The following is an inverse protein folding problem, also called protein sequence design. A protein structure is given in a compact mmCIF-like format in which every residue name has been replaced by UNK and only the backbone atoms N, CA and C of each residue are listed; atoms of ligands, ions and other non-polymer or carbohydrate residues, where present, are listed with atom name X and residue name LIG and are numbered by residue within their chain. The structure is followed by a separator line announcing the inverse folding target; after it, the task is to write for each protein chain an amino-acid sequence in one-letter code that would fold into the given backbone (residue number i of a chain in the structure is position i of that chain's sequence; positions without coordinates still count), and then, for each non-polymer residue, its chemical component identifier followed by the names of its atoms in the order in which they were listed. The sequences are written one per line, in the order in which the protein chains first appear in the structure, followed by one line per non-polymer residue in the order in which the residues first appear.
data_IF_472264464721
#
_entry.id   IF_472264464721
#
_cell.length_a   1.000
_cell.length_b   1.000
_cell.length_c   1.000
_cell.angle_alpha   90.00
_cell.angle_beta   90.00
_cell.angle_gamma   90.00
#
_symmetry.space_group_name_H-M   'P 1'
#
loop_
_entity.id
_entity.type
_entity.pdbx_description
1 polymer ?
#
# COMPACT_ATOMS: atom_id res chain seq x y z
N UNK A 1 8.86 -14.14 -7.20
CA UNK A 1 8.84 -13.64 -5.86
C UNK A 1 9.33 -12.61 -5.25
N UNK A 2 8.77 -11.53 -4.80
CA UNK A 2 9.36 -10.11 -4.76
C UNK A 2 10.52 -10.26 -3.82
N UNK A 3 11.46 -9.29 -3.84
CA UNK A 3 12.61 -9.58 -2.91
C UNK A 3 12.24 -9.11 -1.81
N UNK A 4 12.58 -9.63 -0.08
CA UNK A 4 12.58 -8.91 0.73
C UNK A 4 13.32 -7.38 1.35
N UNK A 5 13.72 -7.06 0.89
CA UNK A 5 14.59 -5.73 0.41
C UNK A 5 13.46 -4.90 0.13
N UNK A 6 13.10 -4.79 -0.81
CA UNK A 6 11.90 -3.98 -1.03
C UNK A 6 10.70 -3.86 -0.03
N UNK A 7 10.66 -4.62 0.89
CA UNK A 7 9.41 -4.04 1.76
C UNK A 7 10.64 -3.37 3.02
N UNK A 8 11.83 -3.20 2.95
CA UNK A 8 12.04 -2.33 3.92
C UNK A 8 12.17 -1.27 3.75
N UNK A 9 11.67 -0.10 4.76
CA UNK A 9 11.30 1.51 4.61
C UNK A 9 12.91 1.91 4.02
N UNK A 10 12.53 2.90 2.63
CA UNK A 10 13.99 3.85 2.50
C UNK A 10 13.64 4.83 2.59
N UNK A 11 14.08 6.15 2.62
CA UNK A 11 14.07 7.67 2.50
C UNK A 11 13.18 7.70 0.62
N UNK A 12 13.53 6.60 -0.16
CA UNK A 12 12.64 6.71 -1.26
C UNK A 12 11.12 6.61 -1.16
N UNK A 13 10.41 6.02 -0.35
CA UNK A 13 9.10 6.02 0.02
C UNK A 13 8.54 7.27 0.62
N UNK A 14 9.43 8.03 1.37
CA UNK A 14 8.71 9.18 2.28
C UNK A 14 8.34 10.30 1.21
N UNK A 15 7.36 10.40 1.43
CA UNK A 15 6.18 11.68 0.84
C UNK A 15 6.75 13.25 1.54
N UNK A 16 6.68 13.11 2.60
CA UNK A 16 6.70 14.24 3.47
C UNK A 16 5.48 14.70 4.37
N UNK A 17 4.30 13.57 4.42
CA UNK A 17 3.45 14.04 5.51
C UNK A 17 3.41 12.78 6.51
N UNK A 18 4.12 13.69 7.66
CA UNK A 18 4.32 12.48 8.73
C UNK A 18 3.45 11.10 9.27
N UNK A 19 2.30 11.34 9.09
CA UNK A 19 0.95 10.60 9.74
C UNK A 19 1.17 8.93 8.21
N UNK A 20 1.17 9.53 7.17
CA UNK A 20 1.12 8.82 6.02
C UNK A 20 2.45 8.49 5.95
N UNK A 21 3.66 8.48 5.86
CA UNK A 21 4.97 8.19 6.09
C UNK A 21 5.38 6.80 6.95
N UNK A 22 4.34 7.30 8.31
CA UNK A 22 3.97 6.68 9.75
C UNK A 22 3.26 5.25 9.22
N UNK A 23 2.21 5.06 8.27
CA UNK A 23 1.22 4.31 8.65
C UNK A 23 1.63 3.35 6.92
N UNK A 24 2.32 3.79 5.65
CA UNK A 24 3.42 3.52 4.97
C UNK A 24 4.37 2.47 5.67
N UNK A 25 4.94 2.96 6.65
CA UNK A 25 6.22 2.11 6.79
C UNK A 25 5.28 0.67 8.14
N UNK A 26 4.18 1.16 8.81
CA UNK A 26 3.39 -0.02 9.17
C UNK A 26 3.10 -1.47 8.25
N UNK A 27 2.21 -0.58 6.91
CA UNK A 27 1.84 -1.32 5.79
C UNK A 27 2.97 -2.01 5.48
N UNK A 28 4.31 -1.68 5.11
CA UNK A 28 5.49 -2.44 4.55
C UNK A 28 5.68 -3.76 5.58
N UNK A 29 5.89 -3.45 6.68
CA UNK A 29 6.09 -4.32 7.91
C UNK A 29 5.24 -5.47 7.77
N UNK A 30 4.11 -4.92 7.76
CA UNK A 30 2.57 -6.30 7.62
C UNK A 30 2.86 -6.77 6.38
N UNK A 31 3.11 -6.16 5.38
CA UNK A 31 3.34 -7.08 3.91
C UNK A 31 4.53 -8.01 3.92
N UNK A 32 5.87 -7.92 4.81
CA UNK A 32 6.86 -8.70 5.29
C UNK A 32 6.55 -9.48 5.61
N UNK A 33 5.52 -9.58 6.84
CA UNK A 33 5.06 -10.51 7.68
C UNK A 33 4.13 -11.03 7.14
N UNK A 34 3.42 -10.95 6.03
CA UNK A 34 2.75 -11.69 5.24
C UNK A 34 3.58 -12.88 4.14
N UNK A 35 4.15 -12.54 3.61
CA UNK A 35 5.53 -12.77 2.42
C UNK A 35 5.45 -14.32 3.55
N UNK A 36 4.97 -15.26 3.12
CA UNK A 36 5.01 -17.31 2.97
C UNK A 36 5.51 -17.63 2.30
N UNK A 37 7.21 -18.09 2.86
CA UNK A 37 8.14 -18.79 2.01
C UNK A 37 7.35 -19.65 1.00
N UNK A 38 7.50 -20.24 0.38
CA UNK A 38 6.92 -21.44 -0.41
C UNK A 38 7.65 -22.70 0.04
N UNK A 39 7.00 -23.64 0.30
CA UNK A 39 7.89 -24.77 1.03
C UNK A 39 7.98 -24.80 2.76
N UNK A 40 7.77 -23.45 3.19
CA UNK A 40 7.43 -23.26 4.64
C UNK A 40 6.07 -23.59 5.06
N UNK A 41 5.70 -24.14 6.31
CA UNK A 41 4.43 -24.65 6.93
C UNK A 41 3.94 -22.73 7.34
N UNK A 42 2.92 -22.86 6.79
CA UNK A 42 2.37 -21.64 6.70
C UNK A 42 1.81 -21.65 8.36
N UNK A 43 1.68 -20.49 9.18
CA UNK A 43 1.30 -20.46 10.56
C UNK A 43 -0.31 -19.83 10.13
N UNK A 44 -1.56 -20.20 9.91
CA UNK A 44 -2.72 -20.12 9.38
C UNK A 44 -3.13 -18.64 10.21
N UNK A 45 -3.14 -19.09 11.50
CA UNK A 45 -3.48 -17.88 12.93
C UNK A 45 -2.47 -17.21 12.82
N UNK A 46 -1.02 -16.66 12.73
CA UNK A 46 -0.52 -15.74 12.52
C UNK A 46 -0.97 -14.83 11.10
N UNK A 47 -0.57 -15.72 9.99
CA UNK A 47 -1.26 -14.94 8.92
C UNK A 47 -2.29 -14.27 9.00
N UNK A 48 -3.62 -14.81 9.71
CA UNK A 48 -4.80 -14.38 9.74
C UNK A 48 -4.56 -13.22 10.69
N UNK A 49 -4.19 -13.05 11.52
CA UNK A 49 -3.92 -11.91 12.59
C UNK A 49 -3.21 -11.05 11.68
N UNK A 50 -2.20 -11.18 10.88
CA UNK A 50 -1.16 -10.29 10.36
C UNK A 50 -2.07 -9.81 9.61
N UNK A 51 -2.92 -10.45 8.32
CA UNK A 51 -3.89 -9.56 7.32
C UNK A 51 -5.20 -8.71 8.19
N UNK A 52 -5.37 -9.72 8.87
CA UNK A 52 -6.74 -8.65 9.79
C UNK A 52 -6.37 -7.40 10.24
N UNK A 53 -4.64 -6.97 10.61
CA UNK A 53 -4.45 -5.87 10.83
C UNK A 53 -3.75 -5.00 9.98
N UNK A 54 -3.44 -5.36 8.89
CA UNK A 54 -2.89 -5.04 7.74
C UNK A 54 -4.74 -4.23 6.95
N UNK A 55 -5.23 -5.10 6.70
CA UNK A 55 -7.02 -4.36 6.41
C UNK A 55 -6.91 -3.35 7.20
N UNK A 56 -7.11 -2.91 8.44
CA UNK A 56 -7.87 -2.14 9.21
C UNK A 56 -6.81 -0.62 9.17
N UNK A 57 -5.49 -1.04 9.18
CA UNK A 57 -4.58 0.07 8.92
C UNK A 57 -4.94 0.53 7.25
N UNK A 58 -5.00 -0.29 6.17
CA UNK A 58 -5.35 0.53 4.93
C UNK A 58 -6.57 0.83 5.46
N UNK A 59 -7.66 0.16 5.67
CA UNK A 59 -8.81 1.17 5.48
C UNK A 59 -8.58 2.69 6.76
N UNK A 60 -8.03 2.53 7.41
CA UNK A 60 -8.03 4.11 8.01
C UNK A 60 -6.86 4.88 7.55
N UNK A 61 -5.62 4.04 6.58
CA UNK A 61 -4.85 4.88 5.84
C UNK A 61 -5.63 5.48 4.63
N UNK A 62 -6.32 4.78 3.90
CA UNK A 62 -7.06 5.63 2.86
C UNK A 62 -8.21 6.08 2.84
N UNK A 63 -8.69 6.12 4.16
CA UNK A 63 -9.71 6.86 4.49
C UNK A 63 -9.09 8.67 4.72
N UNK A 64 -7.69 8.83 5.48
CA UNK A 64 -6.92 9.71 5.84
C UNK A 64 -6.66 10.55 4.35
N UNK A 65 -6.13 9.71 3.39
CA UNK A 65 -5.57 10.02 1.84
C UNK A 65 -7.33 10.58 1.27
N UNK A 66 -8.22 9.97 1.42
CA UNK A 66 -9.30 10.44 0.74
C UNK A 66 -9.74 11.47 1.47
N UNK A 67 -9.60 11.85 2.76
CA UNK A 67 -9.73 13.02 3.40
C UNK A 67 -9.07 14.08 3.14
N UNK A 68 -8.08 14.41 2.61
CA UNK A 68 -6.48 15.13 1.81
C UNK A 68 -7.04 15.25 0.07
N UNK A 69 -7.66 14.36 -0.26
CA UNK A 69 -8.32 14.67 -1.59
C UNK A 69 -9.52 15.45 -1.52
N UNK A 70 -10.11 15.58 -0.27
CA UNK A 70 -11.57 15.92 -0.58
C UNK A 70 -12.05 17.53 -1.70
N UNK A 71 -10.86 18.06 -0.89
CA UNK A 71 -11.03 19.85 -1.67
C UNK A 71 -10.55 19.84 -3.35
N UNK A 72 -10.06 18.56 -3.67
CA UNK A 72 -9.46 18.56 -5.24
C UNK A 72 -10.31 19.07 -6.06
N UNK A 73 -9.91 20.15 -6.76
CA UNK A 73 -11.10 21.31 -7.63
C UNK A 73 -10.69 20.92 -9.27
N UNK A 74 -8.99 21.01 -9.30
CA UNK A 74 -8.54 21.10 -10.63
C UNK A 74 -8.68 19.32 -11.14
N UNK A 75 -9.24 19.59 -12.42
CA UNK A 75 -9.99 18.47 -13.45
C UNK A 75 -8.83 16.85 -13.34
N UNK A 76 -7.40 17.37 -13.25
CA UNK A 76 -6.35 16.52 -13.09
C UNK A 76 -6.51 15.72 -11.60
N UNK A 77 -6.51 16.43 -10.92
CA UNK A 77 -6.30 16.33 -9.75
C UNK A 77 -8.03 15.25 -9.45
N UNK A 78 -9.02 15.64 -9.56
CA UNK A 78 -10.09 14.82 -9.71
C UNK A 78 -9.97 13.46 -10.53
N UNK A 79 -9.30 13.38 -11.58
CA UNK A 79 -8.45 12.16 -12.33
C UNK A 79 -8.20 11.03 -11.09
N UNK A 80 -6.97 11.66 -10.80
CA UNK A 80 -6.04 10.99 -9.66
C UNK A 80 -7.02 10.40 -8.71
N UNK A 81 -7.99 11.89 -8.15
CA UNK A 81 -8.68 10.86 -6.91
C UNK A 81 -9.41 9.72 -7.19
N UNK A 82 -9.80 9.71 -8.26
CA UNK A 82 -10.90 8.35 -8.84
C UNK A 82 -10.19 7.54 -8.86
N UNK A 83 -9.11 7.47 -9.42
CA UNK A 83 -7.83 6.44 -9.49
C UNK A 83 -7.88 5.76 -8.10
N UNK A 84 -7.31 6.67 -7.38
CA UNK A 84 -6.86 6.53 -6.10
C UNK A 84 -7.72 5.50 -5.42
N UNK A 85 -9.18 6.14 -4.98
CA UNK A 85 -10.00 5.48 -4.41
C UNK A 85 -10.87 4.59 -5.05
N UNK A 86 -10.90 4.34 -6.54
CA UNK A 86 -10.50 2.98 -6.97
C UNK A 86 -9.53 1.64 -6.87
N UNK A 87 -8.77 2.11 -6.73
CA UNK A 87 -7.68 1.38 -6.54
C UNK A 87 -7.34 0.90 -4.28
N UNK A 88 -7.75 1.73 -3.92
CA UNK A 88 -8.55 1.24 -2.67
C UNK A 88 -9.04 0.52 -2.51
N UNK A 89 -10.64 0.13 -2.74
CA UNK A 89 -11.26 -0.46 -3.25
C UNK A 89 -10.70 -1.85 -3.37
N UNK A 90 -9.96 -2.06 -4.66
CA UNK A 90 -9.68 -3.14 -5.09
C UNK A 90 -8.66 -4.13 -4.02
N UNK A 91 -7.94 -3.07 -3.68
CA UNK A 91 -7.19 -3.35 -2.23
C UNK A 91 -7.70 -4.55 -0.84
N UNK A 92 -8.55 -3.55 -1.21
CA UNK A 92 -9.85 -3.90 0.04
C UNK A 92 -10.25 -5.29 -0.06
N UNK A 93 -10.66 -5.54 -1.60
CA UNK A 93 -11.24 -6.31 -1.70
C UNK A 93 -10.66 -7.95 -1.93
N UNK A 94 -8.74 -7.37 -2.35
CA UNK A 94 -7.74 -8.41 -1.65
C UNK A 94 -7.35 -9.46 -0.83
N UNK A 95 -7.90 -8.19 0.24
CA UNK A 95 -7.71 -8.80 1.58
C UNK A 95 -8.41 -9.35 2.36
N UNK A 96 -9.68 -9.03 1.62
CA UNK A 96 -11.27 -9.74 2.49
C UNK A 96 -10.85 -10.98 1.59
N UNK A 97 -10.37 -11.35 0.41
CA UNK A 97 -10.12 -12.81 -0.12
C UNK A 97 -8.98 -12.99 0.49
N UNK A 98 -7.95 -12.65 1.10
CA UNK A 98 -6.43 -13.43 1.58
C UNK A 98 -7.62 -14.26 2.60
N UNK A 99 -7.80 -12.57 3.75
CA UNK A 99 -8.74 -13.34 5.13
C UNK A 99 -9.63 -14.35 5.10
N UNK A 100 -10.81 -14.59 4.00
CA UNK A 100 -11.48 -15.25 3.26
C UNK A 100 -11.11 -17.18 3.12
N UNK A 101 -9.31 -17.20 2.33
CA UNK A 101 -9.17 -18.13 2.49
C UNK A 101 -8.61 -18.30 3.30
N UNK A 102 -7.81 -17.90 4.70
CA UNK A 102 -7.17 -18.05 5.85
C UNK A 102 -8.27 -18.88 6.51
N UNK A 103 -9.52 -18.46 6.37
CA UNK A 103 -10.96 -18.71 7.68
C UNK A 103 -11.56 -20.14 6.84
N UNK A 104 -10.98 -20.31 5.36
CA UNK A 104 -11.39 -21.54 4.83
C UNK A 104 -12.88 -21.26 4.19
N UNK A 105 -13.07 -20.38 3.92
CA UNK A 105 -14.40 -19.71 3.10
C UNK A 105 -13.99 -20.02 1.76
N UNK A 106 -12.60 -20.07 1.14
CA UNK A 106 -12.44 -19.94 0.04
C UNK A 106 -11.74 -21.18 -0.29
N UNK A 107 -11.99 -22.15 -2.03
CA UNK A 107 -11.35 -22.81 -2.32
C UNK A 107 -10.51 -22.87 -3.59
N UNK A 108 -9.78 -23.79 -4.26
CA UNK A 108 -8.74 -23.43 -5.65
C UNK A 108 -8.40 -22.40 -5.04
N UNK A 109 -7.99 -21.49 -4.54
CA UNK A 109 -7.10 -20.11 -4.14
C UNK A 109 -6.08 -20.04 -3.83
N UNK A 110 -4.55 -19.74 -5.16
CA UNK A 110 -3.32 -19.86 -4.96
C UNK A 110 -3.10 -18.63 -3.77
N UNK A 111 -3.04 -18.78 -2.14
CA UNK A 111 -2.96 -17.84 -1.23
C UNK A 111 -2.14 -16.85 -1.76
N UNK A 112 -0.55 -17.29 -2.01
CA UNK A 112 0.58 -16.90 -2.58
C UNK A 112 0.75 -16.08 -3.69
N UNK A 113 -0.07 -16.36 -4.74
CA UNK A 113 -0.26 -15.34 -5.75
C UNK A 113 -1.21 -14.03 -5.33
N UNK A 114 -2.52 -14.62 -4.46
CA UNK A 114 -3.03 -13.52 -4.09
C UNK A 114 -2.07 -12.63 -3.11
N UNK A 115 -1.38 -13.26 -2.35
CA UNK A 115 -0.12 -12.13 -1.23
C UNK A 115 0.41 -11.23 -2.30
N UNK A 116 1.00 -12.15 -3.44
CA UNK A 116 2.05 -10.99 -4.20
C UNK A 116 1.42 -10.50 -4.75
N UNK A 117 0.20 -10.62 -5.43
CA UNK A 117 -0.58 -9.30 -6.30
C UNK A 117 -1.38 -8.16 -5.10
N UNK A 118 -1.12 -8.44 -3.84
CA UNK A 118 -1.87 -7.35 -2.72
C UNK A 118 -0.44 -6.67 -2.52
N UNK A 119 0.88 -6.95 -2.64
CA UNK A 119 1.95 -6.64 -2.33
C UNK A 119 2.31 -5.64 -3.45
N UNK A 120 2.52 -6.33 -4.74
CA UNK A 120 2.44 -5.19 -6.01
C UNK A 120 1.29 -4.02 -6.40
N UNK A 121 0.19 -4.38 -5.80
CA UNK A 121 -0.77 -2.94 -5.74
C UNK A 121 -0.16 -2.14 -4.75
N UNK A 122 -0.29 -2.60 -3.46
CA UNK A 122 0.06 -1.22 -2.39
C UNK A 122 1.60 -0.74 -2.53
N UNK A 123 2.71 -1.94 -3.14
CA UNK A 123 4.35 -0.79 -3.28
C UNK A 123 3.71 0.17 -4.59
N UNK A 124 2.71 0.00 -5.56
CA UNK A 124 2.45 0.57 -6.67
C UNK A 124 1.62 2.10 -6.20
N UNK A 125 0.86 1.54 -5.11
CA UNK A 125 0.13 2.99 -4.20
C UNK A 125 1.46 3.70 -3.57
N UNK A 126 1.90 3.75 -2.90
CA UNK A 126 2.54 3.43 -2.02
C UNK A 126 3.98 4.75 -2.49
N UNK A 127 4.10 4.05 -3.87
CA UNK A 127 5.38 4.49 -4.32
C UNK A 127 5.16 5.55 -5.51
N UNK A 128 3.86 5.50 -6.14
CA UNK A 128 3.69 6.21 -6.82
C UNK A 128 2.40 7.32 -6.92
N UNK A 129 1.17 6.79 -6.55
CA UNK A 129 -0.28 7.35 -6.22
C UNK A 129 -0.25 8.12 -5.05
N UNK A 130 0.45 8.03 -3.75
CA UNK A 130 0.43 8.48 -3.07
C UNK A 130 1.55 9.93 -2.71
N UNK A 131 2.05 9.71 -3.49
CA UNK A 131 3.57 10.78 -4.03
C UNK A 131 2.51 11.57 -4.82
N UNK A 132 2.00 11.41 -5.95
CA UNK A 132 1.40 12.00 -6.73
C UNK A 132 0.23 12.93 -6.27
N UNK A 133 -0.63 12.19 -5.16
CA UNK A 133 -2.08 12.98 -4.47
C UNK A 133 -0.95 14.44 -3.32
N UNK A 134 -0.03 14.28 -2.80
CA UNK A 134 0.99 15.50 -2.59
C UNK A 134 1.15 16.77 -3.04
N UNK A 135 1.16 16.38 -4.94
CA UNK A 135 1.60 17.48 -5.70
C UNK A 135 0.15 18.13 -5.94
N UNK A 136 -1.02 18.25 -5.79
CA UNK A 136 -2.10 18.72 -6.14
C UNK A 136 -2.60 18.95 -4.64
N UNK A 137 -2.09 18.52 -3.38
CA UNK A 137 -2.43 19.16 -1.91
C UNK A 137 -1.49 20.09 -2.10
N UNK A 138 -2.48 21.90 -1.85
CA UNK A 138 -1.63 22.91 -1.32
C UNK A 138 -1.11 22.78 0.41
N UNK A 139 -0.52 21.52 0.86
CA UNK A 139 0.12 21.44 2.17
C UNK A 139 0.97 22.42 1.92
N UNK A 140 1.93 22.73 2.51
CA UNK A 140 3.16 23.52 2.59
C UNK A 140 3.86 22.44 3.65
N UNK A 141 4.68 21.79 2.64
CA UNK A 141 5.33 20.86 2.92
C UNK A 141 6.51 21.49 3.73
N UNK A 142 6.71 21.34 4.94
CA UNK A 142 7.44 21.95 6.16
C UNK A 142 9.10 22.19 5.20
N UNK A 143 9.31 23.27 5.72
CA UNK A 143 10.43 24.50 5.43
C UNK A 143 11.75 23.48 5.71
N UNK A 144 12.21 22.83 4.91
CA UNK A 144 13.26 21.80 5.02
C UNK A 144 13.92 22.08 3.25
N UNK A 145 15.28 22.84 3.60
CA UNK A 145 15.39 23.48 2.22
C UNK A 145 16.48 22.03 1.76
N UNK A 146 15.70 21.34 0.32
CA UNK A 146 17.13 20.73 -0.32
C UNK A 146 16.50 19.55 -0.31
N UNK A 147 15.15 18.93 -0.43
CA UNK A 147 14.34 17.41 -0.98
C UNK A 147 14.04 17.89 -2.40
N UNK A 148 15.43 16.98 -3.57
CA UNK A 148 14.98 17.01 -4.34
C UNK A 148 14.37 15.92 -4.78
N UNK A 149 12.89 15.52 -5.27
CA UNK A 149 12.20 14.96 -5.30
C UNK A 149 12.71 13.75 -6.48
N UNK A 150 13.81 12.72 -5.96
CA UNK A 150 14.18 11.99 -7.18
C UNK A 150 13.06 10.76 -7.57
N UNK A 151 12.78 10.76 -8.33
CA UNK A 151 11.62 9.34 -9.22
C UNK A 151 12.12 7.80 -9.07
N UNK A 152 11.78 6.77 -7.76
CA UNK A 152 12.32 5.74 -8.08
C UNK A 152 12.16 5.26 -9.37
N UNK A 153 13.39 5.14 -9.87
CA UNK A 153 13.52 4.36 -11.16
C UNK A 153 12.23 2.88 -11.55
N UNK A 154 11.49 2.92 -12.32
CA UNK A 154 10.24 2.31 -12.44
C UNK A 154 10.47 1.12 -12.18
N UNK A 155 10.51 0.03 -11.78
CA UNK A 155 10.33 -1.49 -11.94
C UNK A 155 9.62 -2.34 -13.38
N UNK A 156 11.36 -2.22 -14.69
CA UNK A 156 10.57 -1.64 -15.85
C UNK A 156 10.34 -3.31 -15.59
N UNK A 157 9.39 -4.20 -15.75
CA UNK A 157 9.22 -5.02 -16.32
C UNK A 157 9.65 -5.81 -17.78
N UNK A 158 11.04 -6.81 -17.02
CA UNK A 158 11.53 -7.84 -17.95
C UNK A 158 10.32 -8.54 -18.99
#
# INVERSE_FOLDING_TARGET
MLDTAIFSWSENFRIGHGRIDQDHRAILHHLRALQCRPHAPCDVKKTLSTALKLRELCRSHFAEEEGLMRDFTDPVALVHRDIHTMRHGATMAHLDSVIAHLNGESEGIDLFKIIDRLTETLLMDITWLDFEMLTFTKVELSDEPGVVVSFPKALTRS
#
